data_IF_753510056404
#
_entry.id   IF_753510056404
#
_cell.length_a   1.000
_cell.length_b   1.000
_cell.length_c   1.000
_cell.angle_alpha   90.00
_cell.angle_beta   90.00
_cell.angle_gamma   90.00
#
_symmetry.space_group_name_H-M   'P 1'
#
loop_
_entity.id
_entity.type
_entity.pdbx_description
1 polymer ?
#
# COMPACT_ATOMS: atom_id res chain seq x y z
N UNK A 1 -21.59 25.20 -15.39
CA UNK A 1 -20.43 25.33 -15.73
C UNK A 1 -20.18 23.74 -15.74
N UNK A 2 -19.65 23.30 -16.98
CA UNK A 2 -18.98 21.94 -16.53
C UNK A 2 -17.89 21.81 -16.13
N UNK A 3 -17.67 20.23 -15.83
CA UNK A 3 -16.34 19.54 -14.84
C UNK A 3 -14.78 20.34 -15.73
N UNK A 4 -15.20 20.19 -17.23
CA UNK A 4 -13.86 20.59 -17.82
C UNK A 4 -13.59 22.08 -18.14
N UNK A 5 -14.99 22.65 -18.18
CA UNK A 5 -14.77 24.62 -18.01
C UNK A 5 -14.20 24.55 -16.56
N UNK A 6 -14.68 23.51 -15.11
CA UNK A 6 -13.96 24.29 -14.16
C UNK A 6 -12.64 23.75 -13.78
N UNK A 7 -12.41 22.98 -14.29
CA UNK A 7 -11.18 22.22 -14.24
C UNK A 7 -9.93 23.25 -15.00
N UNK A 8 -10.24 23.18 -16.01
CA UNK A 8 -9.84 24.18 -17.15
C UNK A 8 -9.24 25.76 -16.63
N UNK A 9 -10.59 26.42 -15.40
CA UNK A 9 -9.77 27.18 -15.52
C UNK A 9 -9.19 27.41 -13.71
N UNK A 10 -9.58 26.13 -13.52
CA UNK A 10 -8.51 26.06 -11.51
C UNK A 10 -7.26 25.87 -11.85
N UNK A 11 -6.65 24.99 -13.25
CA UNK A 11 -5.22 24.46 -13.65
C UNK A 11 -4.68 25.79 -14.26
N UNK A 12 -5.90 27.08 -15.22
CA UNK A 12 -5.23 28.21 -15.39
C UNK A 12 -5.13 28.97 -14.03
N UNK A 13 -5.97 29.12 -12.68
CA UNK A 13 -5.95 29.67 -12.14
C UNK A 13 -4.53 29.65 -11.06
N UNK A 14 -4.85 27.97 -11.52
CA UNK A 14 -3.73 27.96 -9.73
C UNK A 14 -2.50 27.58 -10.63
N UNK A 15 -2.36 27.23 -11.78
CA UNK A 15 -0.70 26.84 -11.84
C UNK A 15 -0.19 27.17 -12.81
N UNK A 16 -0.95 28.43 -13.50
CA UNK A 16 -0.71 29.31 -14.23
C UNK A 16 -0.70 28.63 -15.93
N UNK A 17 -1.20 27.69 -15.81
CA UNK A 17 -0.40 26.82 -17.66
C UNK A 17 -1.83 26.24 -17.86
N UNK A 18 -1.43 25.78 -19.09
CA UNK A 18 -2.92 25.23 -20.02
C UNK A 18 -3.02 23.22 -19.40
N UNK A 19 -4.16 22.49 -19.83
CA UNK A 19 -4.88 21.56 -19.70
C UNK A 19 -3.75 20.27 -20.14
N UNK A 20 -2.76 20.66 -21.38
CA UNK A 20 -2.21 19.96 -21.52
C UNK A 20 -0.28 19.99 -20.86
N UNK A 21 -0.18 20.82 -21.04
CA UNK A 21 0.89 20.75 -20.04
C UNK A 21 0.95 20.37 -18.25
N UNK A 22 -0.22 20.97 -17.95
CA UNK A 22 -0.48 19.86 -16.67
C UNK A 22 -0.35 18.40 -16.58
N UNK A 23 -1.48 18.05 -17.90
CA UNK A 23 -1.08 16.54 -18.01
C UNK A 23 0.09 15.87 -18.51
N UNK A 24 0.70 16.14 -18.99
CA UNK A 24 2.34 16.15 -19.83
C UNK A 24 2.98 16.17 -18.31
N UNK A 25 2.95 17.31 -17.50
CA UNK A 25 3.92 17.38 -16.56
C UNK A 25 3.20 15.96 -15.16
N UNK A 26 2.18 15.55 -15.38
CA UNK A 26 1.92 14.43 -13.84
C UNK A 26 2.03 13.21 -14.91
N UNK A 27 1.82 12.87 -16.14
CA UNK A 27 2.42 11.99 -16.64
C UNK A 27 3.92 11.88 -16.03
N UNK A 28 4.78 12.58 -16.29
CA UNK A 28 6.42 13.04 -16.16
C UNK A 28 6.96 12.54 -15.00
N UNK A 29 6.03 12.81 -13.89
CA UNK A 29 6.09 12.52 -12.30
C UNK A 29 5.25 11.75 -11.84
N UNK A 30 6.17 10.51 -11.30
CA UNK A 30 5.57 9.47 -10.73
C UNK A 30 5.25 9.91 -9.29
N UNK A 31 5.96 10.95 -8.68
CA UNK A 31 5.60 11.41 -7.30
C UNK A 31 4.45 11.90 -7.35
N UNK A 32 4.57 13.00 -8.48
CA UNK A 32 2.96 13.77 -8.06
C UNK A 32 1.79 12.90 -8.66
N UNK A 33 1.92 12.07 -9.24
CA UNK A 33 0.76 10.91 -9.22
C UNK A 33 0.48 10.73 -8.28
N UNK A 34 1.41 9.72 -7.24
CA UNK A 34 1.63 9.70 -6.13
C UNK A 34 0.64 10.15 -5.23
N UNK A 35 0.70 11.70 -5.21
CA UNK A 35 0.10 12.36 -4.12
C UNK A 35 -1.37 13.06 -4.37
N UNK A 36 -1.53 13.15 -5.93
CA UNK A 36 -2.56 13.07 -6.20
C UNK A 36 -3.24 11.50 -6.13
N UNK A 37 -3.13 10.75 -5.84
CA UNK A 37 -3.50 9.29 -5.68
C UNK A 37 -3.91 9.19 -4.39
N UNK A 38 -2.95 9.15 -3.33
CA UNK A 38 -3.38 9.93 -1.67
C UNK A 38 -4.28 10.68 -1.57
N UNK A 39 -4.52 12.19 -2.22
CA UNK A 39 -5.61 12.55 -2.26
C UNK A 39 -7.04 12.26 -2.85
N UNK A 40 -6.82 11.54 -3.85
CA UNK A 40 -8.23 10.46 -4.22
C UNK A 40 -8.71 9.93 -2.91
N UNK A 41 -8.03 9.12 -2.73
CA UNK A 41 -8.04 7.81 -1.64
C UNK A 41 -8.26 8.86 -0.73
N UNK A 42 -8.19 9.49 0.27
CA UNK A 42 -8.54 10.36 0.97
C UNK A 42 -10.09 10.49 0.72
N UNK A 43 -10.23 11.48 0.09
CA UNK A 43 -11.58 12.03 -0.51
C UNK A 43 -12.40 10.90 -0.52
N UNK A 44 -12.79 10.02 -1.65
CA UNK A 44 -13.38 8.70 -1.48
C UNK A 44 -13.83 7.89 -0.06
N UNK A 45 -12.50 7.80 0.70
CA UNK A 45 -12.93 7.22 1.51
C UNK A 45 -13.38 8.26 2.63
N UNK A 46 -13.62 9.42 2.68
CA UNK A 46 -14.36 10.45 3.51
C UNK A 46 -15.76 10.40 2.72
N UNK A 47 -15.74 10.19 1.79
CA UNK A 47 -17.30 10.00 1.01
C UNK A 47 -17.77 9.03 1.62
N UNK A 48 -17.13 7.40 1.22
CA UNK A 48 -17.89 6.43 1.68
C UNK A 48 -17.65 6.27 3.04
N UNK A 49 -17.31 7.43 4.26
CA UNK A 49 -17.37 7.25 5.89
C UNK A 49 -18.57 8.01 6.07
N UNK A 50 -18.88 8.44 5.20
CA UNK A 50 -20.08 10.11 5.16
C UNK A 50 -21.45 9.35 5.15
N UNK A 51 -21.26 8.66 3.88
CA UNK A 51 -22.57 8.67 2.56
C UNK A 51 -22.87 7.25 2.72
N UNK A 52 -22.22 5.91 3.19
CA UNK A 52 -22.55 4.68 3.47
C UNK A 52 -22.44 4.69 4.85
N UNK A 53 -21.89 5.09 5.65
CA UNK A 53 -21.59 4.41 7.44
C UNK A 53 -22.35 5.80 8.47
N UNK A 54 -22.87 6.77 7.50
CA UNK A 54 -23.65 8.02 8.13
C UNK A 54 -22.00 8.57 9.14
N UNK A 55 -20.89 8.40 8.81
CA UNK A 55 -20.04 9.09 10.58
C UNK A 55 -19.51 10.54 9.87
N UNK A 56 -19.45 11.62 10.74
CA UNK A 56 -18.89 12.91 10.55
C UNK A 56 -17.48 12.44 10.53
N UNK A 57 -16.90 13.20 9.77
CA UNK A 57 -15.48 13.04 9.23
C UNK A 57 -14.81 14.33 9.07
N UNK A 58 -13.62 15.06 9.77
CA UNK A 58 -13.03 16.41 9.44
C UNK A 58 -11.52 15.75 9.61
N UNK A 59 -11.15 16.23 8.64
CA UNK A 59 -9.63 16.09 8.49
C UNK A 59 -8.65 16.53 8.99
N UNK A 60 -7.52 16.56 9.61
CA UNK A 60 -6.58 16.63 10.62
C UNK A 60 -5.88 17.83 9.72
N UNK A 61 -5.85 18.91 10.57
CA UNK A 61 -4.54 19.98 9.98
C UNK A 61 -3.27 19.29 9.75
N UNK A 62 -2.73 19.63 8.48
CA UNK A 62 -1.27 18.92 8.09
C UNK A 62 0.22 19.60 8.84
N UNK A 63 -0.12 20.76 8.82
CA UNK A 63 0.74 21.77 10.03
C UNK A 63 -0.13 21.98 10.98
N UNK A 64 0.63 21.13 11.94
CA UNK A 64 -0.13 21.33 13.48
C UNK A 64 1.07 22.58 14.31
N UNK A 65 -0.16 23.41 14.70
CA UNK A 65 0.30 24.47 15.89
C UNK A 65 0.44 23.95 17.34
N UNK A 66 1.97 24.44 17.78
CA UNK A 66 2.24 23.74 18.82
C UNK A 66 2.39 22.34 18.97
N UNK A 67 2.29 21.95 20.58
CA UNK A 67 2.55 20.15 20.74
C UNK A 67 1.50 19.49 20.37
N UNK A 68 1.49 18.20 19.50
CA UNK A 68 1.13 17.37 19.04
C UNK A 68 0.81 16.65 19.88
N UNK A 69 -0.59 16.15 20.37
CA UNK A 69 -0.83 14.95 21.41
C UNK A 69 -0.66 13.43 20.90
N UNK A 70 -0.06 12.56 21.51
CA UNK A 70 0.26 11.02 21.31
C UNK A 70 -1.25 10.86 19.81
N UNK A 71 -2.08 11.40 20.57
CA UNK A 71 -4.02 10.44 19.65
C UNK A 71 -4.33 11.23 18.89
N UNK A 72 -3.43 11.98 18.54
CA UNK A 72 -3.61 12.73 17.13
C UNK A 72 -3.29 12.60 15.87
N UNK A 73 -2.45 11.52 15.97
CA UNK A 73 -1.60 11.03 14.36
C UNK A 73 -2.14 10.29 13.69
N UNK A 74 -3.17 10.91 13.45
CA UNK A 74 -3.92 10.30 11.69
C UNK A 74 -4.26 11.47 10.63
N UNK A 75 -4.82 11.08 9.26
CA UNK A 75 -5.05 11.88 8.65
C UNK A 75 -6.47 12.11 8.84
N UNK A 76 -7.51 11.57 9.65
CA UNK A 76 -9.15 12.22 10.00
C UNK A 76 -9.07 12.03 11.46
N UNK A 77 -10.39 13.32 11.90
CA UNK A 77 -11.12 12.42 12.88
C UNK A 77 -12.49 11.98 12.56
N UNK A 78 -12.80 11.27 12.89
CA UNK A 78 -14.17 10.04 13.00
C UNK A 78 -14.84 10.49 14.04
N UNK A 79 -16.41 10.43 14.25
CA UNK A 79 -17.32 10.23 15.27
C UNK A 79 -18.52 10.12 14.33
N UNK A 80 -19.42 9.15 15.48
CA UNK A 80 -20.90 8.57 15.27
C UNK A 80 -21.52 10.07 15.20
N UNK A 81 -22.67 11.01 14.74
CA UNK A 81 -23.34 12.04 15.13
C UNK A 81 -23.55 12.27 16.53
N UNK A 82 -24.31 10.46 16.87
CA UNK A 82 -24.95 10.50 18.40
C UNK A 82 -23.81 10.23 19.58
N UNK A 83 -22.84 9.73 19.43
CA UNK A 83 -21.83 8.98 20.38
C UNK A 83 -20.93 10.37 20.64
N UNK A 84 -21.14 11.79 20.74
CA UNK A 84 -19.71 12.53 20.79
C UNK A 84 -18.45 12.36 21.09
N UNK A 85 -17.67 10.75 20.14
CA UNK A 85 -16.70 10.40 20.79
C UNK A 85 -15.98 10.95 19.80
N UNK A 86 -14.95 11.47 19.28
CA UNK A 86 -13.93 11.56 18.13
C UNK A 86 -12.89 10.56 18.39
N UNK A 87 -12.73 10.25 17.37
CA UNK A 87 -11.40 8.85 17.22
C UNK A 87 -10.56 9.49 16.11
N UNK A 88 -9.15 9.12 15.92
CA UNK A 88 -8.64 9.19 14.86
C UNK A 88 -8.56 7.69 14.08
N UNK A 89 -8.01 8.73 12.50
CA UNK A 89 -7.86 7.24 11.64
C UNK A 89 -7.21 7.80 10.60
N UNK A 90 -5.91 6.89 10.48
CA UNK A 90 -5.10 7.09 9.54
C UNK A 90 -5.36 6.14 8.27
N UNK A 91 -4.88 6.92 6.59
CA UNK A 91 -5.50 6.65 5.76
C UNK A 91 -3.85 6.29 4.97
N UNK A 92 -3.81 4.85 4.40
CA UNK A 92 -3.03 4.33 3.70
C UNK A 92 -3.85 3.43 2.55
N UNK A 93 -2.48 3.15 1.33
CA UNK A 93 -2.63 2.63 0.66
C UNK A 93 -1.15 1.68 0.51
N UNK A 94 -1.25 0.70 -0.34
CA UNK A 94 -0.80 -0.64 -0.52
C UNK A 94 0.42 -0.03 -1.49
N UNK A 95 1.26 -0.78 -1.35
CA UNK A 95 2.96 -0.67 -2.14
C UNK A 95 2.47 -0.82 -3.54
N UNK A 96 3.20 -0.33 -4.40
CA UNK A 96 3.35 -0.13 -5.88
C UNK A 96 4.42 -1.45 -5.94
N UNK A 97 5.50 -2.03 -5.59
CA UNK A 97 6.99 -2.34 -5.89
C UNK A 97 6.64 -3.76 -4.85
N UNK A 98 5.89 -4.11 -4.70
CA UNK A 98 6.11 -5.39 -3.41
C UNK A 98 6.93 -6.59 -3.61
N UNK A 99 5.73 -6.79 -5.76
CA UNK A 99 6.16 -8.18 -6.07
C UNK A 99 7.81 -8.12 -6.43
N UNK A 100 8.40 -6.84 -6.90
CA UNK A 100 9.95 -6.79 -7.29
C UNK A 100 11.08 -6.90 -5.68
N UNK A 101 10.38 -5.87 -4.83
CA UNK A 101 10.90 -6.08 -3.56
C UNK A 101 11.18 -7.60 -2.64
N UNK A 102 10.21 -8.81 -3.15
CA UNK A 102 10.58 -9.82 -2.48
C UNK A 102 10.94 -10.55 -3.52
N UNK A 103 11.51 -10.27 -5.15
CA UNK A 103 11.80 -10.72 -5.85
C UNK A 103 10.84 -11.91 -6.46
N UNK A 104 9.61 -11.71 -6.70
CA UNK A 104 8.78 -12.39 -7.31
C UNK A 104 8.63 -13.07 -8.24
N UNK A 105 9.30 -12.37 -8.96
CA UNK A 105 9.83 -12.84 -10.60
C UNK A 105 10.76 -13.66 -11.07
N UNK A 106 10.70 -14.54 -9.89
CA UNK A 106 12.00 -15.93 -9.54
C UNK A 106 11.01 -17.00 -8.67
N UNK A 107 10.58 -18.47 -9.61
CA UNK A 107 10.01 -18.89 -9.26
C UNK A 107 10.05 -19.48 -7.27
N UNK A 108 11.58 -19.69 -7.09
CA UNK A 108 11.81 -20.38 -5.79
C UNK A 108 11.48 -19.15 -4.65
N UNK A 109 11.92 -17.71 -5.33
CA UNK A 109 11.26 -16.52 -4.04
C UNK A 109 9.46 -16.75 -4.65
N UNK A 110 8.83 -16.85 -5.33
CA UNK A 110 7.35 -16.63 -5.32
C UNK A 110 6.73 -18.00 -4.42
N UNK A 111 7.45 -19.20 -4.59
CA UNK A 111 7.04 -20.50 -4.12
C UNK A 111 7.29 -20.13 -2.49
N UNK A 112 8.73 -20.06 -1.92
CA UNK A 112 8.90 -19.44 -0.59
C UNK A 112 7.69 -18.40 -0.13
N UNK A 113 7.39 -17.11 -1.11
CA UNK A 113 6.74 -16.51 -0.23
C UNK A 113 5.21 -17.08 -0.25
N UNK A 114 4.43 -17.94 -0.73
CA UNK A 114 3.13 -18.08 -1.02
C UNK A 114 3.25 -19.18 0.39
N UNK A 115 4.16 -20.23 0.05
CA UNK A 115 4.38 -20.95 1.28
C UNK A 115 4.18 -20.23 2.81
N UNK A 116 4.79 -18.95 3.09
CA UNK A 116 5.17 -18.53 4.14
C UNK A 116 4.01 -17.76 4.27
N UNK A 117 3.30 -17.33 3.54
CA UNK A 117 2.19 -16.43 3.92
C UNK A 117 0.30 -17.34 3.26
N UNK A 118 0.87 -18.62 3.29
CA UNK A 118 -0.44 -19.35 3.04
C UNK A 118 -1.52 -19.72 3.72
N UNK A 119 -1.65 -19.31 5.14
CA UNK A 119 -2.83 -19.44 6.12
C UNK A 119 -3.70 -18.16 5.26
N UNK A 120 -3.03 -17.15 4.48
CA UNK A 120 -4.02 -15.91 3.97
C UNK A 120 -4.04 -16.10 2.55
N UNK A 121 -4.22 -18.12 1.96
CA UNK A 121 -4.66 -17.64 1.02
C UNK A 121 -5.88 -18.49 1.09
N UNK A 122 -6.99 -18.11 0.35
CA UNK A 122 -8.85 -19.06 0.84
C UNK A 122 -8.57 -20.22 0.34
N UNK A 123 -7.55 -20.79 -0.52
CA UNK A 123 -8.35 -21.69 -1.68
C UNK A 123 -7.06 -22.63 -0.95
N UNK A 124 -6.18 -22.76 -0.22
CA UNK A 124 -5.66 -23.05 0.90
C UNK A 124 -5.62 -23.66 1.88
N UNK A 125 -6.09 -25.40 1.88
CA UNK A 125 -6.37 -25.92 2.97
C UNK A 125 -5.35 -26.31 4.30
N UNK A 126 -5.08 -25.51 5.59
CA UNK A 126 -4.08 -25.48 6.12
C UNK A 126 -3.89 -27.41 7.04
N UNK A 127 -4.84 -28.25 6.86
CA UNK A 127 -4.80 -29.43 6.97
C UNK A 127 -4.12 -30.62 6.20
N UNK A 128 -3.66 -30.03 4.79
CA UNK A 128 -3.24 -30.49 3.43
C UNK A 128 -1.53 -30.42 3.85
N UNK A 129 -0.64 -30.70 3.09
CA UNK A 129 0.46 -30.59 2.45
C UNK A 129 0.25 -29.15 1.50
N UNK A 130 1.35 -27.94 2.00
CA UNK A 130 0.99 -26.96 1.75
C UNK A 130 1.59 -26.78 0.43
N UNK A 131 3.04 -27.38 0.10
CA UNK A 131 3.97 -27.48 -0.34
C UNK A 131 4.05 -27.79 -2.37
N UNK A 132 2.95 -28.99 -2.28
CA UNK A 132 2.64 -29.68 -3.42
C UNK A 132 1.44 -29.04 -4.30
N UNK A 133 0.69 -28.09 -3.62
CA UNK A 133 -0.74 -27.54 -3.53
C UNK A 133 0.06 -26.31 -4.30
N UNK A 134 0.74 -25.65 -3.35
CA UNK A 134 1.26 -23.70 -4.09
C UNK A 134 2.37 -24.56 -5.39
N UNK A 135 2.87 -25.17 -5.57
CA UNK A 135 3.93 -25.94 -6.79
C UNK A 135 2.67 -26.21 -7.78
N UNK A 136 2.23 -26.83 -7.66
CA UNK A 136 1.05 -27.35 -8.88
C UNK A 136 0.29 -25.54 -9.41
N UNK A 137 -0.61 -25.23 -8.28
CA UNK A 137 -0.81 -23.69 -8.70
C UNK A 137 0.20 -22.92 -10.01
N UNK A 138 1.55 -22.72 -8.93
CA UNK A 138 2.65 -22.17 -10.29
C UNK A 138 2.46 -22.43 -11.16
N UNK A 139 2.51 -23.58 -11.79
CA UNK A 139 3.17 -24.77 -12.45
C UNK A 139 1.71 -24.40 -13.46
N UNK A 140 0.61 -24.81 -13.03
CA UNK A 140 -0.72 -24.75 -13.71
C UNK A 140 -1.24 -22.87 -13.97
N UNK A 141 -0.92 -21.95 -13.34
CA UNK A 141 -1.04 -20.45 -13.36
C UNK A 141 -0.04 -19.51 -14.17
N UNK A 142 1.21 -19.97 -14.11
CA UNK A 142 2.55 -19.32 -14.18
C UNK A 142 3.54 -20.48 -14.76
N UNK A 143 2.67 -21.21 -16.20
CA UNK A 143 4.11 -22.18 -16.47
C UNK A 143 5.07 -21.73 -17.06
N UNK A 144 5.38 -20.61 -17.72
CA UNK A 144 6.38 -20.05 -18.26
C UNK A 144 7.53 -20.26 -17.32
N UNK A 145 7.21 -20.45 -15.99
CA UNK A 145 8.45 -20.35 -15.04
C UNK A 145 8.80 -22.34 -14.82
N UNK A 146 8.52 -23.30 -15.64
CA UNK A 146 9.01 -24.17 -15.78
C UNK A 146 10.44 -24.25 -16.78
N UNK A 147 10.19 -23.01 -17.78
CA UNK A 147 11.29 -23.21 -18.77
C UNK A 147 11.59 -22.13 -19.33
N UNK A 148 10.28 -21.37 -19.72
CA UNK A 148 11.00 -19.70 -20.20
C UNK A 148 11.90 -18.98 -19.08
N UNK A 149 11.21 -18.98 -18.02
CA UNK A 149 11.60 -18.00 -16.86
C UNK A 149 12.05 -19.07 -15.66
N UNK A 150 12.80 -20.48 -15.98
CA UNK A 150 13.38 -21.07 -15.19
C UNK A 150 14.48 -21.08 -14.43
N UNK A 151 15.53 -19.80 -15.27
CA UNK A 151 16.57 -19.36 -14.50
C UNK A 151 15.86 -17.90 -14.01
N UNK A 152 17.06 -17.92 -12.45
CA UNK A 152 16.76 -16.49 -11.65
C UNK A 152 17.41 -15.48 -12.31
N UNK A 153 16.69 -14.00 -12.53
CA UNK A 153 17.30 -12.85 -12.39
C UNK A 153 17.60 -12.02 -11.30
N UNK A 154 18.41 -11.05 -11.40
CA UNK A 154 19.40 -10.34 -9.98
C UNK A 154 19.01 -9.18 -11.26
N UNK A 155 19.22 -8.17 -9.87
CA UNK A 155 19.12 -6.39 -10.50
C UNK A 155 20.34 -6.09 -10.70
N UNK A 156 20.60 -4.89 -11.66
CA UNK A 156 21.84 -5.40 -12.37
C UNK A 156 22.86 -4.96 -11.92
N UNK A 157 22.43 -3.67 -10.07
CA UNK A 157 23.71 -3.53 -9.38
C UNK A 157 24.13 -5.05 -8.55
N UNK A 158 23.19 -5.67 -7.93
CA UNK A 158 23.42 -7.06 -7.23
C UNK A 158 24.60 -7.98 -8.15
N UNK A 159 24.44 -7.76 -9.64
CA UNK A 159 25.57 -8.79 -10.24
C UNK A 159 26.17 -7.92 -10.44
N UNK A 160 26.70 -6.47 -10.49
CA UNK A 160 27.89 -6.18 -10.88
C UNK A 160 29.05 -5.89 -9.50
N UNK A 161 27.85 -5.75 -8.42
CA UNK A 161 29.05 -6.28 -6.70
C UNK A 161 29.00 -7.51 -6.32
N UNK A 162 27.87 -8.38 -6.89
CA UNK A 162 28.64 -9.98 -6.93
C UNK A 162 29.89 -10.31 -7.36
N UNK A 163 29.85 -9.59 -8.85
CA UNK A 163 30.74 -9.97 -9.65
C UNK A 163 32.44 -9.01 -9.30
N UNK A 164 32.56 -8.49 -8.39
CA UNK A 164 33.33 -7.71 -8.01
C UNK A 164 34.23 -8.80 -6.94
N UNK A 165 33.87 -9.41 -6.40
CA UNK A 165 34.17 -10.88 -5.65
C UNK A 165 34.18 -11.75 -6.07
N UNK A 166 33.74 -12.42 -6.47
CA UNK A 166 33.42 -13.95 -6.97
C UNK A 166 33.56 -15.01 -6.21
N UNK A 167 32.59 -15.47 -5.56
CA UNK A 167 33.43 -16.49 -4.58
C UNK A 167 34.21 -17.55 -5.52
N UNK A 168 34.63 -18.69 -4.70
CA UNK A 168 35.73 -19.21 -5.55
C UNK A 168 34.92 -20.69 -5.83
N UNK A 169 33.51 -21.43 -5.19
CA UNK A 169 33.19 -22.14 -5.20
C UNK A 169 31.60 -21.89 -6.87
N UNK A 170 31.66 -22.82 -7.52
CA UNK A 170 30.72 -22.26 -8.44
C UNK A 170 29.39 -22.95 -8.16
N UNK A 171 27.96 -22.24 -8.20
CA UNK A 171 26.80 -22.24 -7.73
C UNK A 171 26.13 -22.05 -9.24
N UNK A 172 24.85 -22.75 -8.47
CA UNK A 172 23.93 -21.62 -9.85
C UNK A 172 23.89 -20.47 -9.63
N UNK A 173 24.04 -19.52 -9.13
CA UNK A 173 23.86 -18.15 -8.74
C UNK A 173 25.01 -17.31 -9.23
N UNK A 174 26.56 -18.24 -9.08
CA UNK A 174 27.61 -17.28 -9.65
C UNK A 174 27.27 -17.98 -11.65
N UNK A 175 26.68 -18.90 -11.64
CA UNK A 175 26.65 -19.41 -13.37
C UNK A 175 25.80 -17.88 -14.14
N UNK A 176 24.46 -17.98 -13.07
CA UNK A 176 23.30 -16.84 -13.47
C UNK A 176 23.97 -15.40 -13.70
N UNK A 177 24.81 -15.07 -12.74
CA UNK A 177 25.95 -13.93 -12.33
C UNK A 177 26.88 -13.66 -13.43
N UNK A 178 27.31 -14.66 -13.89
CA UNK A 178 27.93 -14.76 -15.02
C UNK A 178 27.19 -14.54 -16.67
N UNK A 179 26.25 -15.05 -16.40
CA UNK A 179 25.42 -15.16 -18.12
C UNK A 179 24.67 -13.85 -18.23
N UNK A 180 24.49 -13.55 -16.94
CA UNK A 180 23.73 -11.99 -16.80
C UNK A 180 24.81 -10.34 -16.89
N UNK A 181 25.63 -10.99 -16.87
CA UNK A 181 27.34 -10.25 -16.88
C UNK A 181 27.26 -8.46 -18.16
N UNK A 182 26.94 -9.17 -19.66
CA UNK A 182 26.84 -8.97 -20.69
C UNK A 182 25.57 -7.73 -20.89
N UNK A 183 24.43 -8.20 -19.73
CA UNK A 183 23.04 -7.17 -20.62
C UNK A 183 24.06 -5.69 -19.09
N UNK A 184 22.87 -4.80 -20.25
CA UNK A 184 22.84 -3.23 -19.79
C UNK A 184 21.67 -3.23 -18.19
N UNK A 185 22.02 -2.35 -17.79
CA UNK A 185 21.09 -2.19 -16.66
C UNK A 185 19.33 -2.15 -17.43
N UNK A 186 19.10 -1.42 -18.44
CA UNK A 186 17.81 -1.14 -19.34
C UNK A 186 17.50 -2.69 -19.25
N UNK A 187 18.21 -3.38 -20.07
CA UNK A 187 17.89 -4.81 -20.40
C UNK A 187 17.43 -5.49 -19.20
N UNK A 188 18.09 -5.69 -18.34
CA UNK A 188 17.66 -6.30 -16.93
C UNK A 188 16.45 -5.49 -16.35
N UNK A 189 16.51 -4.31 -16.39
CA UNK A 189 15.07 -3.74 -15.44
C UNK A 189 13.91 -4.42 -16.70
N UNK A 190 13.77 -4.45 -18.11
CA UNK A 190 13.22 -4.99 -18.51
C UNK A 190 12.64 -6.32 -18.72
N UNK A 191 14.12 -7.11 -18.39
CA UNK A 191 13.28 -8.79 -18.26
C UNK A 191 12.64 -8.69 -16.70
N UNK A 192 13.30 -8.01 -15.89
CA UNK A 192 12.33 -8.26 -14.33
C UNK A 192 10.94 -7.74 -14.96
N UNK A 193 10.68 -6.80 -15.25
CA UNK A 193 9.44 -5.92 -15.76
C UNK A 193 8.60 -7.11 -15.89
N UNK A 194 8.72 -7.16 -17.62
CA UNK A 194 8.02 -8.20 -18.23
C UNK A 194 7.72 -9.72 -17.64
N UNK A 195 8.52 -9.85 -16.62
CA UNK A 195 8.15 -11.23 -15.23
C UNK A 195 7.22 -11.10 -14.56
N UNK A 196 7.62 -9.82 -13.65
CA UNK A 196 6.93 -9.04 -12.52
C UNK A 196 5.37 -8.97 -13.28
N UNK A 197 4.95 -8.04 -14.50
CA UNK A 197 3.97 -8.30 -14.94
C UNK A 197 3.17 -9.47 -15.63
N UNK A 198 3.80 -10.36 -16.21
CA UNK A 198 3.49 -11.97 -15.99
C UNK A 198 2.97 -12.88 -14.66
N UNK A 199 3.43 -12.76 -13.54
CA UNK A 199 3.20 -12.97 -12.36
C UNK A 199 2.11 -12.19 -11.64
N UNK A 200 1.88 -10.42 -12.12
CA UNK A 200 0.77 -9.47 -11.13
C UNK A 200 -0.44 -9.85 -12.05
N UNK A 201 -0.16 -10.48 -13.35
CA UNK A 201 -1.17 -11.11 -14.47
C UNK A 201 -2.00 -12.53 -13.64
N UNK A 202 -1.62 -12.77 -12.23
CA UNK A 202 -2.53 -14.46 -11.73
C UNK A 202 -2.01 -13.92 -10.18
N UNK A 203 -1.46 -13.07 -10.11
CA UNK A 203 -1.87 -13.02 -8.37
C UNK A 203 -0.61 -11.76 -8.19
N UNK A 204 -1.26 -10.65 -6.70
CA UNK A 204 -1.02 -9.45 -6.89
C UNK A 204 -1.12 -9.53 -5.00
N UNK A 205 0.34 -8.93 -4.41
CA UNK A 205 0.30 -8.75 -3.02
C UNK A 205 -0.37 -7.97 -2.63
N UNK A 206 -1.41 -7.54 -1.39
CA UNK A 206 -1.52 -6.57 -0.29
C UNK A 206 -0.79 -6.41 0.27
N UNK A 207 0.54 -5.79 0.41
CA UNK A 207 1.06 -5.12 1.47
C UNK A 207 1.25 -3.37 1.98
N UNK A 208 0.95 -3.34 2.76
CA UNK A 208 0.79 -1.98 3.22
C UNK A 208 2.09 -1.27 3.45
N UNK A 209 2.23 -0.19 3.14
CA UNK A 209 3.40 1.05 3.67
C UNK A 209 3.11 1.68 5.18
N UNK A 210 3.39 1.44 6.35
CA UNK A 210 3.44 2.31 7.58
C UNK A 210 4.91 2.52 7.23
N UNK A 211 5.80 3.10 6.58
CA UNK A 211 6.83 4.19 6.74
C UNK A 211 6.53 5.29 7.79
N UNK A 212 7.31 5.35 8.64
CA UNK A 212 7.54 6.37 9.49
C UNK A 212 8.37 7.48 8.90
N UNK A 213 8.22 8.76 8.94
CA UNK A 213 8.56 10.30 8.27
C UNK A 213 9.99 10.02 9.34
N UNK A 214 11.25 10.77 8.92
CA UNK A 214 12.35 11.28 9.72
C UNK A 214 11.62 12.37 10.18
N UNK A 215 11.52 12.93 11.87
CA UNK A 215 11.39 13.85 12.18
C UNK A 215 12.30 15.16 11.87
N UNK A 216 12.50 16.15 11.24
CA UNK A 216 13.44 16.91 10.94
C UNK A 216 14.35 17.78 11.76
N UNK A 217 13.60 17.26 13.19
CA UNK A 217 14.77 17.16 14.73
C UNK A 217 15.43 15.68 14.60
N UNK A 218 17.26 16.02 14.49
CA UNK A 218 18.00 14.86 14.90
C UNK A 218 17.47 13.88 15.94
N UNK A 219 18.04 12.65 15.76
CA UNK A 219 18.03 11.34 16.69
C UNK A 219 17.27 10.78 16.88
N UNK A 220 16.23 10.28 15.92
CA UNK A 220 15.18 8.96 15.97
C UNK A 220 16.16 8.29 14.82
N UNK A 221 16.32 7.03 14.68
CA UNK A 221 15.87 5.78 14.26
C UNK A 221 14.41 5.59 13.84
N UNK A 222 14.36 5.61 12.20
CA UNK A 222 13.26 5.52 11.60
C UNK A 222 12.01 4.40 12.54
N UNK A 223 11.31 4.83 13.53
CA UNK A 223 10.04 4.28 14.36
C UNK A 223 9.20 4.12 13.19
N UNK A 224 8.67 2.81 13.06
CA UNK A 224 7.22 2.78 12.47
C UNK A 224 6.17 3.64 13.69
N UNK A 225 4.89 3.91 13.08
CA UNK A 225 4.26 4.07 13.75
C UNK A 225 3.58 2.89 15.39
N UNK A 226 3.27 4.23 16.08
CA UNK A 226 2.72 2.76 17.45
C UNK A 226 1.28 2.94 17.52
N UNK A 227 1.41 1.90 17.80
CA UNK A 227 -0.47 1.63 17.86
C UNK A 227 -1.40 2.13 18.36
N UNK A 228 -1.04 3.25 19.23
CA UNK A 228 -1.72 3.95 20.72
C UNK A 228 -1.83 5.50 19.43
N UNK A 229 -1.12 6.02 18.49
CA UNK A 229 -1.25 6.61 17.67
C UNK A 229 -2.50 7.63 16.95
N UNK A 230 -3.37 6.12 16.78
CA UNK A 230 -4.17 6.32 16.11
C UNK A 230 -4.94 5.44 16.45
N UNK A 231 -6.67 5.49 16.18
CA UNK A 231 -8.06 4.23 16.75
C UNK A 231 -8.11 3.59 15.46
N UNK A 232 -8.21 3.75 14.40
CA UNK A 232 -8.30 2.79 13.23
C UNK A 232 -7.35 3.61 12.22
N UNK A 233 -6.99 2.18 10.80
CA UNK A 233 -6.49 2.33 10.21
C UNK A 233 -7.13 1.93 8.78
N UNK A 234 -7.81 2.42 7.82
CA UNK A 234 -7.81 2.62 6.12
C UNK A 234 -6.69 2.02 5.51
N UNK A 235 -7.21 0.91 4.38
CA UNK A 235 -6.31 0.57 3.32
C UNK A 235 -7.04 0.73 2.41
N UNK A 236 -6.21 1.48 1.15
CA UNK A 236 -7.25 1.76 -0.07
C UNK A 236 -6.35 0.45 -0.92
N UNK A 237 -6.45 -0.71 -1.54
CA UNK A 237 -6.29 -1.35 -2.23
C UNK A 237 -6.04 -1.18 -3.91
N UNK A 238 -6.73 0.05 -3.79
CA UNK A 238 -6.73 0.10 -6.06
C UNK A 238 -5.31 0.29 -6.59
N UNK A 239 -4.17 -0.26 -6.14
CA UNK A 239 -3.35 -0.08 -6.76
C UNK A 239 -3.19 -1.88 -7.48
N UNK A 240 -4.03 -2.52 -6.42
CA UNK A 240 -3.73 -4.34 -7.44
C UNK A 240 -5.28 -4.52 -7.14
N UNK A 241 -6.29 -3.60 -7.12
CA UNK A 241 -7.66 -4.02 -7.22
C UNK A 241 -7.96 -3.12 -8.69
N UNK A 242 -9.36 -3.46 -9.58
CA UNK A 242 -9.57 -2.63 -10.09
C UNK A 242 -10.23 -1.23 -10.15
N UNK A 243 -10.56 -1.51 -8.63
CA UNK A 243 -11.45 -0.26 -8.13
C UNK A 243 -10.83 0.44 -6.93
N UNK A 244 -11.25 1.26 -6.07
CA UNK A 244 -11.20 1.76 -4.64
C UNK A 244 -11.64 0.93 -4.05
N UNK A 245 -11.43 -0.20 -3.20
CA UNK A 245 -11.78 -0.67 -1.92
C UNK A 245 -10.89 -0.12 -1.22
N UNK A 246 -11.43 -0.16 0.19
CA UNK A 246 -11.26 0.00 1.99
C UNK A 246 -11.14 -1.35 2.49
N UNK A 247 -9.75 -1.19 3.27
CA UNK A 247 -10.33 -1.74 4.43
C UNK A 247 -9.87 -1.86 5.82
N UNK A 248 -10.33 -1.75 6.67
CA UNK A 248 -10.07 -1.17 8.24
C UNK A 248 -9.50 -2.18 9.28
N UNK A 249 -8.85 -1.45 9.97
CA UNK A 249 -7.90 -2.41 11.22
C UNK A 249 -8.16 -1.41 12.58
N UNK A 250 -7.82 -2.64 13.44
CA UNK A 250 -7.71 -1.62 14.67
C UNK A 250 -6.41 -1.83 14.90
N UNK A 251 -5.30 -0.63 15.20
CA UNK A 251 -3.84 -1.16 15.38
C UNK A 251 -3.26 -1.93 16.11
N UNK A 252 -4.20 -2.02 17.22
CA UNK A 252 -3.80 -2.60 18.77
C UNK A 252 -4.04 -4.20 18.29
N UNK A 253 -4.98 -4.57 17.28
CA UNK A 253 -5.04 -6.04 16.82
C UNK A 253 -4.31 -6.42 15.80
N UNK A 254 -3.58 -5.21 15.00
CA UNK A 254 -2.57 -5.88 14.23
C UNK A 254 -0.88 -6.65 15.00
N UNK A 255 -0.29 -6.97 14.59
CA UNK A 255 1.19 -7.27 15.23
C UNK A 255 1.86 -6.44 15.04
N UNK A 256 2.55 -6.78 16.21
CA UNK A 256 3.41 -5.60 16.51
C UNK A 256 4.75 -5.86 15.79
N UNK A 257 5.62 -4.63 16.20
CA UNK A 257 7.19 -4.94 14.97
C UNK A 257 8.09 -5.50 16.35
N UNK A 258 8.88 -6.43 15.55
CA UNK A 258 9.47 -7.37 16.46
C UNK A 258 10.38 -6.22 17.80
N UNK A 259 10.78 -5.61 17.25
CA UNK A 259 11.99 -4.78 17.82
C UNK A 259 10.66 -4.14 19.22
N UNK A 260 9.92 -3.51 19.07
CA UNK A 260 9.08 -3.17 19.95
C UNK A 260 7.45 -3.44 20.03
N UNK A 261 7.08 -3.92 21.11
CA UNK A 261 5.17 -4.19 21.07
C UNK A 261 4.88 -3.14 21.26
N UNK A 262 4.76 -1.74 20.99
CA UNK A 262 4.07 -0.73 21.32
C UNK A 262 4.28 -0.10 19.61
N UNK A 263 5.02 -0.75 18.69
CA UNK A 263 5.05 -0.39 17.52
C UNK A 263 4.09 -1.22 16.45
N UNK A 264 3.91 -0.81 15.73
CA UNK A 264 3.32 -1.03 13.99
C UNK A 264 4.43 -2.20 13.55
N UNK A 265 4.27 -2.84 11.95
CA UNK A 265 4.88 -3.19 11.90
C UNK A 265 4.95 -1.98 10.98
N UNK A 266 6.43 -2.29 10.03
CA UNK A 266 6.47 -1.37 8.74
C UNK A 266 5.29 -1.91 7.70
N UNK A 267 5.63 -3.08 7.32
CA UNK A 267 4.46 -3.31 6.19
C UNK A 267 3.65 -4.75 7.08
N UNK A 268 2.72 -5.06 6.43
CA UNK A 268 2.27 -6.12 6.73
C UNK A 268 1.05 -6.61 5.18
N UNK A 269 1.75 -8.17 5.38
CA UNK A 269 0.92 -8.89 4.51
C UNK A 269 -0.50 -8.99 4.43
N UNK A 270 -1.46 -8.14 4.24
CA UNK A 270 -3.16 -8.07 4.02
C UNK A 270 -3.41 -9.62 3.74
N UNK A 271 -2.72 -10.06 2.53
CA UNK A 271 -3.62 -10.74 1.90
C UNK A 271 -3.06 -10.30 -0.07
N UNK A 272 -3.64 -11.20 -0.88
CA UNK A 272 -3.65 -11.62 -2.06
C UNK A 272 -4.59 -11.04 -3.02
N UNK A 273 -4.07 -10.61 -4.18
CA UNK A 273 -5.34 -10.96 -4.92
C UNK A 273 -4.97 -11.96 -6.07
N UNK A 274 -5.94 -12.51 -6.64
CA UNK A 274 -5.98 -13.89 -7.63
C UNK A 274 -6.95 -13.21 -8.66
N UNK A 275 -6.22 -13.54 -10.18
CA UNK A 275 -6.77 -13.35 -11.30
C UNK A 275 -7.09 -14.94 -12.06
N UNK A 276 -8.00 -14.93 -12.11
CA UNK A 276 -8.52 -16.39 -13.11
C UNK A 276 -8.18 -16.11 -14.88
N UNK A 277 -8.35 -17.22 -15.38
CA UNK A 277 -8.18 -17.10 -16.80
C UNK A 277 -9.38 -15.94 -17.73
N UNK A 278 -10.38 -15.83 -16.85
CA UNK A 278 -11.31 -14.80 -17.71
C UNK A 278 -11.09 -13.14 -16.99
N UNK A 279 -10.48 -13.40 -16.02
CA UNK A 279 -9.65 -12.15 -15.80
C UNK A 279 -10.62 -11.37 -14.32
N UNK A 280 -11.23 -12.46 -14.12
CA UNK A 280 -11.59 -12.15 -12.67
C UNK A 280 -10.72 -12.08 -11.38
N UNK A 281 -11.30 -11.19 -10.65
CA UNK A 281 -10.33 -10.85 -9.22
C UNK A 281 -11.21 -11.73 -8.10
N UNK A 282 -10.34 -12.86 -7.41
CA UNK A 282 -10.64 -13.29 -6.16
C UNK A 282 -9.78 -12.76 -5.28
N UNK A 283 -10.42 -11.81 -4.20
CA UNK A 283 -9.48 -11.62 -3.18
C UNK A 283 -9.91 -12.55 -1.62
N UNK A 284 -8.28 -12.46 -1.32
CA UNK A 284 -8.30 -12.92 -0.15
C UNK A 284 -7.20 -11.98 0.84
N UNK A 285 -8.07 -12.06 2.22
CA UNK A 285 -7.16 -11.15 2.79
C UNK A 285 -7.61 -11.57 4.17
N UNK A 286 -7.01 -11.31 5.20
CA UNK A 286 -6.84 -11.66 6.38
C UNK A 286 -8.09 -11.36 7.34
N UNK A 287 -8.09 -11.87 8.71
CA UNK A 287 -9.48 -11.27 9.37
C UNK A 287 -9.24 -10.05 10.41
N UNK A 288 -7.79 -9.77 10.43
CA UNK A 288 -7.55 -8.59 10.80
C UNK A 288 -7.58 -7.16 10.32
N UNK A 289 -8.34 -7.10 8.86
CA UNK A 289 -8.65 -6.38 8.09
C UNK A 289 -10.03 -6.26 7.39
N UNK A 290 -11.01 -5.53 8.16
CA UNK A 290 -12.14 -6.25 7.94
C UNK A 290 -12.80 -4.87 6.18
N UNK A 291 -13.65 -5.41 5.98
CA UNK A 291 -14.15 -4.70 4.39
C UNK A 291 -15.26 -3.87 5.44
N UNK A 292 -16.17 -3.73 6.28
CA UNK A 292 -17.09 -2.85 6.85
C UNK A 292 -16.26 -2.55 8.06
N UNK A 293 -16.73 -1.06 7.88
CA UNK A 293 -16.19 -0.14 8.63
C UNK A 293 -17.11 -0.54 10.08
N UNK A 294 -18.17 -0.66 9.89
CA UNK A 294 -18.82 -1.28 11.60
C UNK A 294 -18.10 -2.12 12.35
N UNK A 295 -17.46 -3.07 11.79
CA UNK A 295 -16.54 -4.15 12.25
C UNK A 295 -15.22 -3.68 13.63
N UNK A 296 -14.60 -2.67 12.34
CA UNK A 296 -13.57 -1.88 13.73
C UNK A 296 -14.19 -1.05 14.24
N UNK A 297 -15.43 -0.40 14.27
CA UNK A 297 -15.67 0.96 15.39
C UNK A 297 -16.38 0.07 16.47
N UNK A 298 -17.05 -1.58 16.05
CA UNK A 298 -17.11 -1.91 17.56
C UNK A 298 -15.62 -2.40 18.17
N UNK A 299 -14.78 -2.24 17.36
CA UNK A 299 -13.27 -2.81 18.47
C UNK A 299 -12.85 -1.39 19.08
N UNK A 300 -13.36 -0.17 18.88
CA UNK A 300 -12.85 1.17 19.70
C UNK A 300 -12.88 0.99 21.25
N UNK A 301 -12.15 1.66 21.92
CA UNK A 301 -12.75 2.20 23.31
C UNK A 301 -12.76 3.83 23.76
N UNK A 302 -13.57 3.74 24.57
CA UNK A 302 -13.81 5.28 24.72
C UNK A 302 -12.84 5.76 25.62
N UNK A 303 -11.63 5.25 25.98
CA UNK A 303 -10.70 5.74 26.85
C UNK A 303 -9.63 6.22 25.82
N UNK A 304 -9.57 5.68 24.54
CA UNK A 304 -8.50 6.40 23.68
C UNK A 304 -9.30 7.56 22.66
N UNK A 305 -10.49 7.89 22.81
CA UNK A 305 -11.17 9.19 22.08
C UNK A 305 -10.64 9.93 22.08
N UNK A 306 -10.57 11.21 21.59
CA UNK A 306 -10.12 12.65 21.14
C UNK A 306 -10.87 13.69 22.12
N UNK A 307 -10.40 14.82 22.81
CA UNK A 307 -11.63 15.67 23.02
C UNK A 307 -11.72 16.49 21.69
N UNK A 308 -12.83 16.92 21.52
CA UNK A 308 -12.96 18.17 20.08
C UNK A 308 -12.48 19.63 20.80
N UNK A 309 -11.85 19.96 21.51
CA UNK A 309 -11.80 21.35 22.13
C UNK A 309 -10.01 21.33 21.67
N UNK A 310 -9.46 19.76 21.72
CA UNK A 310 -8.09 19.38 21.07
C UNK A 310 -7.38 19.45 19.65
N UNK A 311 -9.16 19.64 18.49
CA UNK A 311 -8.92 18.54 17.40
C UNK A 311 -8.23 20.28 16.86
N UNK A 312 -7.39 20.17 15.83
CA UNK A 312 -7.26 20.81 15.00
C UNK A 312 -7.62 20.05 13.37
N UNK A 313 -8.59 21.18 13.04
CA UNK A 313 -9.36 20.74 11.62
C UNK A 313 -8.49 21.92 10.42
N UNK A 314 -8.77 21.05 9.74
CA UNK A 314 -8.46 21.67 7.97
C UNK A 314 -9.59 21.84 7.48
N UNK A 315 -9.60 23.11 7.33
CA UNK A 315 -11.09 24.11 6.73
C UNK A 315 -10.59 24.48 5.18
N UNK A 316 -9.30 24.06 4.95
CA UNK A 316 -9.32 24.54 3.28
C UNK A 316 -10.09 24.14 2.20
N UNK A 317 -11.06 23.03 2.98
CA UNK A 317 -12.01 22.62 1.62
C UNK A 317 -13.43 23.51 1.73
N UNK A 318 -13.77 23.91 2.93
CA UNK A 318 -14.67 25.17 2.89
C UNK A 318 -14.78 26.41 1.25
N UNK A 319 -13.61 26.69 2.04
CA UNK A 319 -13.39 27.65 0.58
C UNK A 319 -13.36 27.92 -0.68
N UNK A 320 -13.01 26.61 -1.30
CA UNK A 320 -13.58 26.18 -2.87
C UNK A 320 -14.62 25.99 -2.92
N UNK A 321 -15.96 25.81 -2.43
CA UNK A 321 -17.02 25.63 -2.82
C UNK A 321 -17.81 27.21 -2.64
N UNK A 322 -17.10 28.35 -2.02
CA UNK A 322 -17.82 29.56 -2.04
C UNK A 322 -17.24 30.67 -3.61
N UNK A 323 -16.59 30.01 -4.09
CA UNK A 323 -15.73 30.91 -4.95
C UNK A 323 -15.85 30.19 -6.57
N UNK A 324 -16.72 28.90 -6.43
CA UNK A 324 -16.49 28.19 -7.45
C UNK A 324 -18.54 28.09 -8.20
N UNK A 325 -19.17 28.57 -7.36
CA UNK A 325 -20.51 29.10 -7.41
C UNK A 325 -20.56 30.57 -8.17
#
# INVERSE_FOLDING_TARGET
MNIFEKLTRFVQRVFKTSLEIFLEALKLSPNAQGYVSGSITELLLKKKLEGEYGVEVKRIREKWEGKKHSNHHGDFYFRRPCIGHWYVMESKGVKSNSEDWHKLYNYNNLKGFLITHAKKIAWINPDEDIEPRISEWINTNLPKFQHEYAQNLYKYDEIKDYLKSPPKRETTKSNMMVTLKDFTRDQINQMIDERLEYVMSKVKILETHFVAGRSESSERTQATHRKDEFNAVSVDIFLRYPEHKFFFANPKHLESSGDDPNHLQQNYIMGFVFTDDNGNSTLSVTEEWYEDFNEVYETLNLDDCVKEEDMQIDNRYIMVNEDDE
#
